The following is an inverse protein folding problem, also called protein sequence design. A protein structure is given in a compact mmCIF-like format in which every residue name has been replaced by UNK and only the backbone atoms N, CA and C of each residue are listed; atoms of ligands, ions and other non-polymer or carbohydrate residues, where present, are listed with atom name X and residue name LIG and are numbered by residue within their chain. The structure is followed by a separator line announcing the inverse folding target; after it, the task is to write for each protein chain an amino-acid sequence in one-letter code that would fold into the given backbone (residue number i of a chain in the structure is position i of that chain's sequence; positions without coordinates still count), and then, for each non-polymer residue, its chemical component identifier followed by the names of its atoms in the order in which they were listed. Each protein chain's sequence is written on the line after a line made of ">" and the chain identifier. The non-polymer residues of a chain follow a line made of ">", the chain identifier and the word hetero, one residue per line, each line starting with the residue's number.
data_IF_807270763946
#
_entry.id   IF_807270763946
#
_cell.length_a   1.000
_cell.length_b   1.000
_cell.length_c   1.000
_cell.angle_alpha   90.00
_cell.angle_beta   90.00
_cell.angle_gamma   90.00
#
_symmetry.space_group_name_H-M   'P 1'
#
loop_
_entity.id
_entity.type
_entity.pdbx_description
1 polymer ?
#
# COMPACT_ATOMS: atom_id res chain seq x y z
N UNK A 1 -23.42 -28.90 -6.26
CA UNK A 1 -21.89 -28.09 -5.32
C UNK A 1 -22.68 -27.48 -4.34
N UNK A 2 -22.00 -27.83 -2.89
CA UNK A 2 -22.68 -27.38 -1.66
C UNK A 2 -22.40 -26.29 -1.30
N UNK A 3 -22.56 -24.92 -0.86
CA UNK A 3 -22.06 -23.64 -0.54
C UNK A 3 -23.02 -23.07 0.67
N UNK A 4 -22.24 -23.08 1.73
CA UNK A 4 -22.53 -22.03 2.94
C UNK A 4 -22.53 -20.80 3.05
N UNK A 5 -23.04 -19.63 3.62
CA UNK A 5 -23.27 -18.02 3.18
C UNK A 5 -22.30 -18.39 4.77
N UNK A 6 -21.52 -17.59 5.01
CA UNK A 6 -20.64 -16.84 6.23
C UNK A 6 -20.62 -15.79 6.19
N UNK A 7 -20.85 -14.42 7.41
CA UNK A 7 -21.21 -13.25 7.65
C UNK A 7 -19.42 -12.89 7.56
N UNK A 8 -19.33 -11.82 6.75
CA UNK A 8 -18.07 -11.08 6.85
C UNK A 8 -18.26 -10.52 8.04
N UNK A 9 -16.86 -10.46 9.05
CA UNK A 9 -16.59 -9.94 10.14
C UNK A 9 -15.96 -8.57 9.62
N UNK A 10 -15.98 -7.56 10.51
CA UNK A 10 -15.96 -5.99 10.43
C UNK A 10 -14.80 -5.59 9.67
N UNK A 11 -13.51 -6.23 9.91
CA UNK A 11 -12.43 -6.34 9.65
C UNK A 11 -12.32 -6.55 8.13
N UNK A 12 -13.15 -7.82 7.53
CA UNK A 12 -13.28 -8.02 6.12
C UNK A 12 -13.68 -6.90 4.95
N UNK A 13 -14.89 -6.21 5.89
CA UNK A 13 -15.90 -5.39 5.29
C UNK A 13 -14.56 -4.25 5.07
N UNK A 14 -13.94 -3.90 5.61
CA UNK A 14 -12.92 -2.82 5.12
C UNK A 14 -11.98 -3.15 3.96
N UNK A 15 -11.64 -4.23 3.78
CA UNK A 15 -10.92 -4.73 2.41
C UNK A 15 -12.08 -4.77 1.64
N UNK A 16 -13.75 -5.64 1.77
CA UNK A 16 -14.24 -4.71 0.91
C UNK A 16 -14.65 -3.53 0.28
N UNK A 17 -14.68 -2.50 1.27
CA UNK A 17 -14.83 -1.36 1.37
C UNK A 17 -13.82 -0.73 0.12
N UNK A 18 -12.41 -1.49 0.33
CA UNK A 18 -11.59 -1.00 -1.00
C UNK A 18 -11.79 -1.40 -2.39
N UNK A 19 -12.08 -2.76 -2.19
CA UNK A 19 -12.02 -3.31 -3.68
C UNK A 19 -13.56 -2.98 -4.74
N UNK A 20 -14.23 -2.50 -3.54
CA UNK A 20 -15.46 -2.15 -4.67
C UNK A 20 -14.76 -0.75 -4.96
N UNK A 21 -14.53 -0.32 -4.33
CA UNK A 21 -13.92 1.45 -5.29
C UNK A 21 -13.11 1.34 -6.48
N UNK A 22 -12.49 0.11 -6.70
CA UNK A 22 -11.81 -0.40 -7.59
C UNK A 22 -12.39 -1.38 -8.74
N UNK A 23 -13.83 -1.95 -8.57
CA UNK A 23 -14.22 -2.50 -9.51
C UNK A 23 -14.62 -1.58 -10.76
N UNK A 24 -14.69 0.01 -10.62
CA UNK A 24 -14.90 0.77 -12.16
C UNK A 24 -13.78 0.62 -12.94
N UNK A 25 -12.32 0.09 -12.56
CA UNK A 25 -11.21 0.91 -13.02
C UNK A 25 -11.10 -0.95 -14.09
N UNK A 26 -10.89 0.07 -15.22
CA UNK A 26 -10.54 -1.40 -16.65
C UNK A 26 -8.76 -1.64 -15.89
N UNK A 27 -8.65 -2.57 -15.80
CA UNK A 27 -7.23 -2.65 -15.30
C UNK A 27 -6.82 -4.11 -16.69
N UNK A 28 -5.26 -3.20 -17.32
CA UNK A 28 -5.09 -3.43 -18.13
C UNK A 28 -3.60 -4.56 -17.54
N UNK A 29 -3.76 -6.06 -17.43
CA UNK A 29 -2.13 -6.63 -16.79
C UNK A 29 -1.50 -6.85 -17.70
N UNK A 30 -0.16 -6.76 -16.82
CA UNK A 30 1.15 -6.62 -18.11
C UNK A 30 2.00 -7.30 -16.98
N UNK A 31 2.63 -8.53 -17.72
CA UNK A 31 3.37 -9.43 -16.77
C UNK A 31 5.04 -9.40 -17.10
N UNK A 32 5.79 -8.97 -16.68
CA UNK A 32 7.35 -9.12 -17.44
C UNK A 32 8.09 -9.60 -16.16
N UNK A 33 8.78 -10.80 -16.89
CA UNK A 33 10.01 -11.15 -15.98
C UNK A 33 11.68 -10.48 -16.06
N UNK A 34 11.88 -10.28 -14.50
CA UNK A 34 12.80 -9.48 -14.51
C UNK A 34 13.99 -10.10 -13.31
N UNK A 35 15.16 -9.70 -14.10
CA UNK A 35 16.45 -10.36 -13.38
C UNK A 35 16.69 -9.85 -12.62
N UNK A 36 17.02 -10.20 -11.16
CA UNK A 36 17.57 -10.14 -10.26
C UNK A 36 18.77 -10.15 -9.74
N UNK A 37 19.81 -11.12 -10.34
CA UNK A 37 21.09 -10.76 -9.89
C UNK A 37 21.86 -9.82 -9.42
N UNK A 38 21.66 -8.47 -10.13
CA UNK A 38 22.13 -7.63 -9.06
C UNK A 38 22.30 -7.29 -7.55
N UNK A 39 20.77 -7.65 -7.49
CA UNK A 39 20.36 -7.23 -6.16
C UNK A 39 20.92 -8.65 -5.37
N UNK A 40 20.93 -10.00 -5.71
CA UNK A 40 21.77 -11.12 -5.01
C UNK A 40 22.93 -10.47 -4.92
N UNK A 41 23.76 -9.83 -5.89
CA UNK A 41 25.13 -9.84 -5.52
C UNK A 41 25.52 -8.70 -4.51
N UNK A 42 24.38 -7.69 -4.21
CA UNK A 42 24.23 -6.66 -3.32
C UNK A 42 24.36 -7.37 -1.98
N UNK A 43 23.10 -8.39 -1.76
CA UNK A 43 22.93 -9.20 -0.87
C UNK A 43 23.55 -9.55 0.17
N UNK A 44 24.93 -10.69 -1.03
CA UNK A 44 25.64 -11.05 -1.11
C UNK A 44 27.09 -10.90 -0.49
N UNK A 45 27.79 -9.44 -0.81
CA UNK A 45 28.22 -8.22 -0.60
C UNK A 45 27.98 -7.66 0.93
N UNK A 46 26.67 -7.62 1.36
CA UNK A 46 26.41 -7.23 2.18
C UNK A 46 26.22 -7.81 3.66
N UNK A 47 26.16 -9.08 3.30
CA UNK A 47 26.71 -10.66 4.42
C UNK A 47 27.64 -10.42 4.59
N UNK A 48 28.44 -10.81 3.69
CA UNK A 48 29.70 -10.83 4.06
C UNK A 48 30.30 -9.48 4.54
N UNK A 49 30.19 -8.58 4.37
CA UNK A 49 30.45 -7.25 4.86
C UNK A 49 29.76 -7.40 6.26
N UNK A 50 28.68 -8.36 6.89
CA UNK A 50 27.97 -8.33 8.50
C UNK A 50 26.93 -7.22 8.26
N UNK A 51 26.71 -6.63 7.08
CA UNK A 51 25.40 -5.62 7.05
C UNK A 51 24.13 -5.85 7.39
N UNK A 52 23.47 -5.09 7.60
CA UNK A 52 22.25 -5.55 7.21
C UNK A 52 21.92 -5.80 5.67
N UNK A 53 21.05 -6.86 5.39
CA UNK A 53 20.45 -7.27 4.42
C UNK A 53 19.35 -6.65 4.11
N UNK A 54 19.17 -5.91 2.96
CA UNK A 54 17.49 -5.54 2.78
C UNK A 54 16.57 -6.57 1.90
N UNK A 55 15.46 -6.27 1.95
CA UNK A 55 14.16 -7.73 1.48
C UNK A 55 14.52 -7.48 -0.10
N UNK A 56 14.01 -8.25 -0.40
CA UNK A 56 13.71 -7.82 -1.81
C UNK A 56 12.77 -6.90 -2.26
N UNK A 57 11.34 -6.89 -1.70
CA UNK A 57 10.60 -5.34 -1.59
C UNK A 57 11.28 -4.23 -1.54
N UNK A 58 12.20 -4.38 -0.45
CA UNK A 58 13.12 -2.83 0.03
C UNK A 58 13.34 -2.65 -1.46
N UNK A 59 14.12 -3.32 -2.07
CA UNK A 59 14.63 -2.77 -3.79
C UNK A 59 13.71 -2.88 -4.71
N UNK A 60 12.84 -2.94 -4.69
CA UNK A 60 11.15 -3.14 -5.94
C UNK A 60 10.65 -1.99 -5.72
N UNK A 61 10.31 -1.38 -3.77
CA UNK A 61 9.81 -0.39 -3.69
C UNK A 61 10.90 0.97 -4.15
N UNK A 62 12.35 0.84 -3.86
CA UNK A 62 13.29 1.66 -4.18
C UNK A 62 13.24 1.57 -5.84
N UNK A 63 13.26 0.53 -6.79
CA UNK A 63 12.58 0.87 -8.11
C UNK A 63 11.83 1.46 -8.25
N UNK A 64 10.75 1.36 -7.80
CA UNK A 64 9.23 1.96 -8.27
C UNK A 64 9.40 3.60 -8.00
N UNK A 65 9.55 3.94 -6.78
CA UNK A 65 9.89 5.04 -5.70
C UNK A 65 10.23 6.28 -7.40
N UNK A 66 11.68 5.88 -7.73
CA UNK A 66 12.48 6.28 -8.39
C UNK A 66 12.02 6.22 -10.12
N UNK A 67 11.38 5.02 -10.66
CA UNK A 67 10.67 5.06 -12.08
C UNK A 67 9.07 5.97 -12.04
N UNK A 68 8.60 5.99 -10.72
CA UNK A 68 7.59 7.01 -10.69
C UNK A 68 7.75 8.46 -10.83
N UNK A 69 8.73 8.84 -10.31
CA UNK A 69 9.29 9.67 -10.18
C UNK A 69 10.06 10.62 -11.72
N UNK A 70 10.48 9.39 -12.35
CA UNK A 70 10.55 9.85 -13.63
C UNK A 70 9.09 9.39 -14.48
N UNK A 71 8.19 9.02 -14.44
CA UNK A 71 7.42 8.91 -15.09
C UNK A 71 6.04 9.13 -14.26
N UNK A 72 5.70 10.62 -14.48
CA UNK A 72 5.18 11.34 -13.07
C UNK A 72 3.85 11.10 -13.98
N UNK A 73 3.17 10.84 -15.14
CA UNK A 73 1.80 9.95 -15.45
C UNK A 73 1.46 8.84 -14.92
N UNK A 74 2.42 7.46 -14.50
CA UNK A 74 2.32 6.62 -13.53
C UNK A 74 1.14 6.80 -12.05
N UNK A 75 2.25 7.83 -11.47
CA UNK A 75 2.07 8.21 -10.76
C UNK A 75 0.47 9.56 -10.63
N UNK A 76 -0.55 9.45 -10.91
CA UNK A 76 -1.63 10.49 -11.20
C UNK A 76 -2.97 9.45 -11.20
N UNK A 77 -3.91 10.76 -10.53
CA UNK A 77 -5.22 10.04 -10.55
C UNK A 77 -6.32 10.95 -11.42
N UNK A 78 -6.88 9.42 -12.08
CA UNK A 78 -7.60 10.59 -12.97
C UNK A 78 -9.14 11.26 -12.14
N UNK A 79 -8.88 12.46 -12.82
CA UNK A 79 -10.22 13.10 -12.05
C UNK A 79 -11.38 13.14 -12.99
N UNK A 80 -13.17 12.47 -13.01
CA UNK A 80 -13.35 12.65 -14.19
C UNK A 80 -14.55 13.88 -14.01
N UNK A 81 -15.02 14.46 -13.00
CA UNK A 81 -15.56 15.58 -12.83
C UNK A 81 -14.70 16.80 -12.22
N UNK A 82 -15.37 18.09 -12.49
CA UNK A 82 -16.00 18.36 -13.80
C UNK A 82 -15.50 18.30 -15.05
N UNK A 83 -14.69 18.35 -15.69
CA UNK A 83 -13.60 17.50 -16.47
C UNK A 83 -12.65 16.84 -16.21
N UNK A 84 -12.75 16.10 -16.76
CA UNK A 84 -11.73 14.82 -16.90
C UNK A 84 -10.45 14.98 -17.00
N UNK A 85 -9.56 14.95 -16.13
CA UNK A 85 -8.17 15.74 -16.26
C UNK A 85 -7.04 14.61 -15.44
N UNK A 86 -5.81 14.29 -15.56
CA UNK A 86 -4.64 13.72 -14.92
C UNK A 86 -4.50 14.84 -13.74
N UNK A 87 -4.52 14.54 -12.18
CA UNK A 87 -4.22 15.09 -11.34
C UNK A 87 -2.62 14.12 -10.96
N UNK A 88 -1.52 15.04 -11.60
CA UNK A 88 -0.07 14.31 -11.50
C UNK A 88 0.44 15.07 -10.17
N UNK A 89 1.09 14.01 -9.56
CA UNK A 89 1.56 14.33 -7.87
C UNK A 89 2.72 14.46 -8.30
N UNK A 90 3.47 15.67 -7.43
CA UNK A 90 5.26 16.06 -7.77
C UNK A 90 5.56 15.17 -6.40
N UNK A 91 5.35 14.12 -5.59
CA UNK A 91 5.95 13.60 -4.80
C UNK A 91 5.47 11.40 -4.97
N UNK A 92 6.30 11.11 -4.84
CA UNK A 92 5.87 9.56 -4.98
C UNK A 92 5.41 9.00 -3.45
N UNK A 93 4.54 8.72 -3.16
CA UNK A 93 3.76 8.15 -1.68
C UNK A 93 3.68 6.56 -1.98
N UNK A 94 3.97 5.69 -1.62
CA UNK A 94 3.57 3.89 -2.03
C UNK A 94 2.79 3.42 -0.52
N UNK A 95 1.73 3.41 -1.26
CA UNK A 95 0.55 2.27 -0.33
C UNK A 95 1.39 0.90 -0.57
N UNK A 96 1.20 0.08 0.22
CA UNK A 96 1.32 -1.05 0.21
C UNK A 96 0.06 -1.58 1.46
N UNK A 97 0.20 -2.94 1.38
CA UNK A 97 -0.65 -3.77 1.74
C UNK A 97 0.51 -4.64 3.20
N UNK A 98 0.31 -4.93 4.54
CA UNK A 98 0.83 -5.74 5.38
C UNK A 98 0.21 -6.66 6.00
N UNK A 99 -0.09 -8.24 6.11
CA UNK A 99 -0.88 -8.95 6.81
C UNK A 99 -0.71 -8.86 8.34
N UNK A 100 -0.88 -8.67 8.94
CA UNK A 100 -1.12 -8.98 10.45
C UNK A 100 -2.36 -10.06 11.67
N UNK A 101 -2.01 -10.36 12.13
CA UNK A 101 -2.54 -11.41 12.80
C UNK A 101 -2.91 -10.83 14.35
N UNK A 102 -4.54 -10.33 14.28
CA UNK A 102 -5.28 -9.56 15.81
C UNK A 102 -6.47 -10.31 16.34
N UNK A 103 -6.81 -10.60 17.71
CA UNK A 103 -7.01 -11.56 17.87
C UNK A 103 -7.68 -12.68 17.16
N UNK A 104 -6.74 -13.60 16.96
CA UNK A 104 -6.37 -15.33 16.12
C UNK A 104 -6.69 -14.59 15.02
N UNK A 105 -7.28 -13.54 14.15
CA UNK A 105 -7.71 -13.53 13.05
C UNK A 105 -6.52 -12.87 11.74
N UNK A 106 -6.23 -13.10 10.23
CA UNK A 106 -5.93 -12.28 9.73
C UNK A 106 -6.50 -10.76 9.70
N UNK A 107 -5.63 -9.58 9.64
CA UNK A 107 -6.00 -8.51 9.15
C UNK A 107 -5.00 -7.76 8.30
N UNK A 108 -5.53 -7.16 7.40
CA UNK A 108 -4.67 -6.17 6.18
C UNK A 108 -4.95 -4.36 6.60
N UNK A 109 -3.37 -4.39 6.55
CA UNK A 109 -3.08 -2.76 7.15
C UNK A 109 -2.36 -1.74 5.99
N UNK A 110 -2.81 -1.21 5.46
CA UNK A 110 -2.62 -0.09 4.27
C UNK A 110 -1.40 0.75 5.07
N UNK A 111 -0.32 0.70 4.81
CA UNK A 111 1.05 1.60 4.96
C UNK A 111 0.62 2.30 4.26
N UNK A 112 1.97 3.53 4.11
CA UNK A 112 1.92 4.33 3.52
C UNK A 112 3.38 4.75 3.45
N UNK A 113 4.56 4.46 2.37
CA UNK A 113 5.68 5.04 2.29
C UNK A 113 5.85 6.14 1.77
N UNK A 114 6.18 7.34 2.67
CA UNK A 114 6.08 8.86 1.94
C UNK A 114 7.64 9.06 1.47
N UNK A 115 7.49 9.92 0.33
CA UNK A 115 8.29 10.50 -0.06
C UNK A 115 9.30 9.24 -0.77
N UNK A 116 8.73 7.37 -1.24
CA UNK A 116 9.66 7.22 -1.46
C UNK A 116 10.42 7.12 -2.92
N UNK A 117 10.68 7.87 -3.71
CA UNK A 117 11.63 8.73 -4.38
C UNK A 117 12.88 9.30 -4.00
N UNK A 118 12.67 9.74 -2.87
CA UNK A 118 14.09 10.16 -1.77
C UNK A 118 14.47 9.03 -0.90
N UNK A 119 13.70 8.02 -0.24
CA UNK A 119 14.25 6.58 0.69
C UNK A 119 15.60 6.09 -0.59
N UNK A 120 16.28 5.60 1.27
CA UNK A 120 17.35 4.66 0.23
C UNK A 120 16.77 3.59 0.41
N UNK A 121 17.82 2.40 0.20
CA UNK A 121 17.16 1.07 0.09
C UNK A 121 16.76 0.95 1.68
N UNK A 122 17.69 1.07 2.56
CA UNK A 122 18.36 1.01 3.93
C UNK A 122 16.77 1.43 5.04
N UNK A 123 16.10 2.64 4.76
CA UNK A 123 15.14 3.05 4.88
C UNK A 123 14.10 2.54 4.58
N UNK A 124 13.80 1.88 3.18
CA UNK A 124 12.70 1.22 2.82
C UNK A 124 12.85 -0.04 3.87
N UNK A 125 13.97 -0.58 3.67
CA UNK A 125 13.92 -2.05 4.77
C UNK A 125 13.58 -1.62 5.74
N UNK A 126 14.19 -0.89 6.82
CA UNK A 126 13.83 -0.54 7.69
C UNK A 126 12.06 -0.11 7.99
N UNK A 127 11.71 0.50 7.23
CA UNK A 127 9.86 1.05 7.39
C UNK A 127 9.73 -0.16 7.48
N UNK A 128 9.82 -1.64 6.73
CA UNK A 128 9.29 -2.66 6.28
C UNK A 128 9.71 -3.64 7.55
N UNK A 129 10.75 -3.31 7.98
CA UNK A 129 10.80 -4.28 9.14
C UNK A 129 9.88 -3.84 10.65
N UNK A 130 10.22 -2.92 10.66
CA UNK A 130 9.43 -2.18 11.85
C UNK A 130 7.55 -2.97 11.84
N UNK A 131 7.47 -2.57 10.26
CA UNK A 131 5.66 -3.00 10.19
C UNK A 131 5.62 -4.67 9.96
N UNK A 132 6.37 -4.82 10.37
CA UNK A 132 6.19 -6.70 10.10
C UNK A 132 6.78 -6.90 11.76
N UNK A 133 7.19 -6.57 12.49
CA UNK A 133 7.84 -7.02 13.44
C UNK A 133 7.30 -6.48 14.97
N UNK A 134 7.30 -5.07 14.20
CA UNK A 134 6.71 -3.92 15.32
C UNK A 134 5.48 -4.72 16.42
N UNK A 135 5.11 -4.32 17.60
CA UNK A 135 3.56 -4.91 18.22
C UNK A 135 2.95 -3.63 17.18
N UNK A 136 0.94 -4.37 17.41
CA UNK A 136 0.34 -3.79 16.69
C UNK A 136 0.11 -2.57 17.06
N UNK A 137 -0.09 -2.00 18.18
CA UNK A 137 -0.52 -1.12 19.20
C UNK A 137 0.42 -0.44 18.95
N UNK A 138 1.90 -0.23 18.53
CA UNK A 138 2.78 0.83 18.37
C UNK A 138 2.76 1.26 16.60
N UNK A 139 2.17 0.79 15.70
CA UNK A 139 1.56 1.22 14.86
C UNK A 139 0.54 2.39 14.24
N UNK A 140 0.92 2.97 13.81
CA UNK A 140 -0.05 4.34 13.43
C UNK A 140 -0.82 3.56 12.43
N UNK A 141 -0.97 3.03 11.94
CA UNK A 141 -1.80 2.36 10.42
C UNK A 141 -2.60 1.31 11.26
N UNK A 142 -2.52 0.58 12.87
CA UNK A 142 -3.41 -0.24 13.25
C UNK A 142 -4.01 0.75 14.32
N UNK A 143 -3.76 1.46 14.24
CA UNK A 143 -4.33 2.80 15.13
C UNK A 143 -6.04 3.37 14.54
N UNK A 144 -5.56 3.85 12.99
CA UNK A 144 -6.15 3.87 11.74
C UNK A 144 -6.94 2.96 11.35
N UNK A 145 -6.77 1.91 11.82
CA UNK A 145 -7.42 0.73 10.85
C UNK A 145 -8.93 0.08 12.21
N UNK A 146 -8.43 0.34 13.71
CA UNK A 146 -9.28 0.31 14.97
C UNK A 146 -9.95 1.89 14.76
N UNK A 147 -9.68 2.66 14.46
CA UNK A 147 -10.98 3.76 13.98
C UNK A 147 -11.55 3.87 13.00
N UNK A 148 -11.07 3.05 11.83
CA UNK A 148 -12.00 2.81 11.07
C UNK A 148 -13.31 1.80 11.19
N UNK A 149 -12.71 1.36 11.90
CA UNK A 149 -13.65 -0.26 12.75
C UNK A 149 -14.84 0.25 13.27
N UNK A 150 -14.54 1.53 14.37
CA UNK A 150 -15.67 1.95 14.90
C UNK A 150 -16.74 2.72 14.15
N UNK A 151 -16.73 3.09 12.66
CA UNK A 151 -17.96 3.81 11.96
C UNK A 151 -18.14 2.70 11.33
N UNK A 152 -19.88 2.20 11.45
CA UNK A 152 -20.52 1.69 10.51
C UNK A 152 -20.05 1.35 9.28
N UNK A 153 -20.67 0.16 8.66
CA UNK A 153 -19.85 -0.24 7.56
C UNK A 153 -20.58 0.33 5.90
N UNK A 154 -22.11 0.74 6.54
CA UNK A 154 -23.11 1.89 5.90
C UNK A 154 -22.43 3.20 5.59
N UNK A 155 -21.89 3.74 6.50
CA UNK A 155 -21.59 4.99 7.09
C UNK A 155 -19.92 5.03 5.83
N UNK A 156 -19.16 4.33 6.44
CA UNK A 156 -17.56 4.43 5.84
C UNK A 156 -17.78 4.94 3.99
N UNK A 157 -18.28 4.05 3.49
CA UNK A 157 -18.64 4.45 2.44
C UNK A 157 -18.68 5.79 1.50
N UNK A 158 -20.05 6.03 2.16
CA UNK A 158 -20.44 7.66 2.10
C UNK A 158 -19.72 8.19 2.56
N UNK A 159 -19.30 8.78 3.73
CA UNK A 159 -17.68 9.13 4.23
C UNK A 159 -16.90 9.19 3.37
N UNK A 160 -16.08 8.18 2.77
CA UNK A 160 -15.21 8.24 1.63
C UNK A 160 -15.54 8.70 0.05
N UNK A 161 -17.31 8.46 -0.28
CA UNK A 161 -17.14 9.31 -0.95
C UNK A 161 -17.22 10.86 -1.31
N UNK A 162 -17.97 11.29 0.06
CA UNK A 162 -17.68 12.69 -0.19
C UNK A 162 -16.58 13.53 0.34
N UNK A 163 -15.80 12.68 1.32
CA UNK A 163 -14.67 13.35 1.62
C UNK A 163 -13.51 12.81 1.61
N UNK A 164 -13.12 12.01 0.74
CA UNK A 164 -12.16 11.58 0.05
C UNK A 164 -11.83 11.51 -1.23
N UNK A 165 -12.88 10.95 -2.04
CA UNK A 165 -12.58 11.02 -3.74
C UNK A 165 -12.67 12.00 -4.40
N UNK A 166 -12.89 13.10 -3.81
CA UNK A 166 -13.44 14.53 -4.20
C UNK A 166 -12.08 15.01 -3.81
N UNK A 167 -11.51 14.76 -3.71
CA UNK A 167 -10.36 15.57 -2.95
C UNK A 167 -8.82 14.47 -3.15
N UNK A 168 -8.18 14.40 -4.01
CA UNK A 168 -6.84 13.27 -4.25
C UNK A 168 -5.88 13.99 -3.44
N UNK A 169 -5.67 15.13 -3.01
CA UNK A 169 -4.90 15.26 -2.38
C UNK A 169 -4.99 15.05 -1.28
N UNK A 170 -6.18 14.88 -0.21
CA UNK A 170 -6.46 13.88 0.93
C UNK A 170 -6.13 12.36 1.19
N UNK A 171 -5.58 11.81 -0.40
CA UNK A 171 -5.46 10.86 -0.22
C UNK A 171 -3.66 10.16 0.04
N UNK A 172 -3.18 11.51 0.86
CA UNK A 172 -1.43 11.05 0.66
C UNK A 172 -1.43 11.27 2.56
#
# INVERSE_FOLDING_TARGET
>A
MTYKFVKLEAERYLVWDLLRETDPYYLNHHLFDTNLSAVEDDRKRRRAEGRVVPSYLAYSLAAYGRMLAQFPRFNSYLRIWPTTRLAVYGGVDIALTIERTWKQRHIVLLALLRNAQNLSIDEIHEFLRIRRDAPLEDLSEFSRFQRLLKVPAFCRWHLFQVFVKPFPSLMR
#
